data_IF_798375510029
#
_entry.id   IF_798375510029
#
_cell.length_a   1.000
_cell.length_b   1.000
_cell.length_c   1.000
_cell.angle_alpha   90.00
_cell.angle_beta   90.00
_cell.angle_gamma   90.00
#
_symmetry.space_group_name_H-M   'P 1'
#
loop_
_entity.id
_entity.type
_entity.pdbx_description
1 polymer ?
#
# COMPACT_ATOMS: atom_id res chain seq x y z
N UNK A 1 28.93 -36.57 47.85
CA UNK A 1 29.19 -35.59 47.33
C UNK A 1 29.29 -34.29 47.70
N UNK A 2 29.91 -33.42 47.60
CA UNK A 2 30.81 -32.25 48.63
C UNK A 2 29.27 -31.58 49.16
N UNK A 3 29.20 -30.82 50.90
CA UNK A 3 30.10 -30.12 51.29
C UNK A 3 29.89 -28.76 51.59
N UNK A 4 29.72 -27.77 52.71
CA UNK A 4 30.47 -26.63 52.77
C UNK A 4 29.80 -25.62 52.30
N UNK A 5 28.70 -24.25 52.93
CA UNK A 5 28.27 -23.14 53.29
C UNK A 5 29.68 -22.61 54.18
N UNK A 6 30.49 -21.58 54.59
CA UNK A 6 30.84 -20.37 55.02
C UNK A 6 32.47 -19.85 54.69
N UNK A 7 32.09 -18.51 55.23
CA UNK A 7 33.06 -17.49 55.53
C UNK A 7 33.77 -16.86 54.56
N UNK A 8 34.12 -15.51 54.94
CA UNK A 8 34.07 -14.33 55.56
C UNK A 8 34.53 -13.13 54.93
N UNK A 9 33.95 -11.90 55.18
CA UNK A 9 34.47 -10.72 55.67
C UNK A 9 36.00 -10.16 55.45
N UNK A 10 35.98 -8.66 54.67
CA UNK A 10 36.66 -7.81 55.16
C UNK A 10 36.42 -6.76 54.43
N UNK A 11 36.72 -5.37 54.37
CA UNK A 11 36.90 -4.52 55.23
C UNK A 11 36.32 -3.10 54.46
N UNK A 12 35.75 -2.24 55.75
CA UNK A 12 35.87 -0.64 55.68
C UNK A 12 37.08 -0.09 55.20
N UNK A 13 36.93 0.99 53.88
CA UNK A 13 38.19 2.29 54.03
C UNK A 13 37.94 2.36 52.27
N UNK A 14 36.86 3.62 52.50
CA UNK A 14 37.36 5.35 52.66
C UNK A 14 37.13 5.47 50.86
N UNK A 15 36.61 6.57 50.35
CA UNK A 15 36.60 7.80 49.96
C UNK A 15 36.80 7.68 48.82
N UNK A 16 36.69 7.75 47.38
CA UNK A 16 37.65 8.37 46.42
C UNK A 16 36.35 9.38 45.91
N UNK A 17 36.20 10.26 45.63
CA UNK A 17 35.44 12.04 44.86
C UNK A 17 36.09 11.75 43.60
N UNK A 18 34.95 10.72 42.78
CA UNK A 18 34.40 10.68 41.37
C UNK A 18 33.92 11.80 41.33
N UNK A 19 33.69 13.14 40.90
CA UNK A 19 32.82 13.94 40.45
C UNK A 19 32.34 13.14 38.81
N UNK A 20 31.91 12.64 38.31
CA UNK A 20 30.85 12.05 37.07
C UNK A 20 29.90 13.41 37.55
N UNK A 21 30.03 14.86 36.91
CA UNK A 21 28.78 15.43 36.61
C UNK A 21 28.20 14.33 35.68
N UNK A 22 26.86 14.43 36.66
CA UNK A 22 25.62 13.65 36.10
C UNK A 22 25.25 14.72 34.47
N UNK A 23 25.57 14.54 33.95
CA UNK A 23 25.63 15.01 32.64
C UNK A 23 24.10 14.23 32.16
N UNK A 24 22.98 15.39 32.20
CA UNK A 24 21.71 14.94 31.84
C UNK A 24 21.44 13.94 31.00
N UNK A 25 21.65 12.73 31.27
CA UNK A 25 21.28 12.04 29.89
C UNK A 25 20.22 12.39 29.54
N UNK A 26 19.93 12.77 28.47
CA UNK A 26 18.82 13.53 27.89
C UNK A 26 18.41 12.05 27.03
N UNK A 27 17.55 11.60 27.87
CA UNK A 27 16.70 10.45 27.31
C UNK A 27 16.39 11.26 26.05
N UNK A 28 16.39 10.61 24.71
CA UNK A 28 15.91 10.85 23.52
C UNK A 28 14.98 9.99 23.76
N UNK A 29 13.71 10.89 23.75
CA UNK A 29 12.47 10.55 24.28
C UNK A 29 12.20 10.20 22.74
N UNK A 30 12.26 8.77 22.14
CA UNK A 30 12.14 8.10 21.47
C UNK A 30 10.16 8.43 21.01
N UNK A 31 10.10 9.85 20.67
CA UNK A 31 8.42 9.59 19.94
C UNK A 31 8.46 8.84 19.63
N UNK A 32 7.73 7.57 19.89
CA UNK A 32 6.88 6.99 18.99
C UNK A 32 5.79 7.70 17.77
N UNK A 33 6.01 8.45 17.11
CA UNK A 33 5.11 8.92 16.19
C UNK A 33 4.77 8.78 15.48
N UNK A 34 3.17 7.98 14.93
CA UNK A 34 2.61 7.07 14.40
C UNK A 34 3.01 7.73 12.74
N UNK A 35 3.46 6.93 11.33
CA UNK A 35 3.39 7.86 10.58
C UNK A 35 1.94 8.34 10.27
N UNK A 36 1.82 9.50 9.37
CA UNK A 36 0.40 10.08 9.26
C UNK A 36 -0.39 9.54 7.87
N UNK A 37 -1.46 9.62 7.53
CA UNK A 37 -1.92 8.90 6.62
C UNK A 37 -0.99 9.06 5.13
N UNK A 38 -0.84 10.45 4.59
CA UNK A 38 -0.40 10.83 3.61
C UNK A 38 1.27 10.50 3.60
N UNK A 39 1.72 10.68 4.53
CA UNK A 39 3.21 9.40 4.67
C UNK A 39 3.27 8.06 4.49
N UNK A 40 1.77 7.70 4.59
CA UNK A 40 1.95 5.83 4.22
C UNK A 40 1.62 5.86 2.50
N UNK A 41 0.97 7.12 1.97
CA UNK A 41 0.40 6.94 0.49
C UNK A 41 1.47 7.48 -0.02
N UNK A 42 2.45 8.70 0.59
CA UNK A 42 3.98 8.94 -0.31
C UNK A 42 4.78 7.34 -0.63
N UNK A 43 4.71 6.73 0.91
CA UNK A 43 5.34 5.71 0.48
C UNK A 43 5.11 4.44 -0.37
N UNK A 44 3.41 4.54 -0.18
CA UNK A 44 3.16 3.64 -1.67
C UNK A 44 3.41 4.18 -2.83
N UNK A 45 3.27 5.41 -3.30
CA UNK A 45 3.92 6.36 -4.54
C UNK A 45 5.03 6.14 -4.52
N UNK A 46 6.01 5.93 -3.65
CA UNK A 46 7.17 6.17 -4.20
C UNK A 46 7.86 4.20 -4.42
N UNK A 47 6.96 3.67 -3.88
CA UNK A 47 7.41 2.06 -4.32
C UNK A 47 6.36 1.20 -5.37
N UNK A 48 5.35 2.55 -5.86
CA UNK A 48 5.12 1.82 -7.02
C UNK A 48 4.85 2.26 -8.16
N UNK A 49 5.13 3.78 -8.32
CA UNK A 49 5.02 4.90 -9.19
C UNK A 49 5.71 4.04 -10.34
N UNK A 50 7.07 3.36 -10.75
CA UNK A 50 7.82 3.08 -11.49
C UNK A 50 6.79 1.55 -11.90
N UNK A 51 6.17 1.35 -11.40
CA UNK A 51 5.44 -0.19 -11.97
C UNK A 51 4.30 0.42 -12.80
N UNK A 52 3.24 1.67 -12.07
CA UNK A 52 2.27 2.03 -12.78
C UNK A 52 2.75 3.13 -14.25
N UNK A 53 3.87 3.52 -14.13
CA UNK A 53 4.96 4.26 -15.02
C UNK A 53 4.88 2.91 -16.17
N UNK A 54 5.41 1.75 -15.36
CA UNK A 54 6.16 0.59 -16.66
C UNK A 54 4.39 -0.13 -17.55
N UNK A 55 3.33 -0.03 -16.48
CA UNK A 55 2.00 -0.96 -16.75
C UNK A 55 1.81 0.81 -18.36
N UNK A 56 1.56 2.10 -18.11
CA UNK A 56 0.77 2.62 -18.67
C UNK A 56 1.78 2.89 -20.30
N UNK A 57 2.87 2.95 -19.92
CA UNK A 57 3.80 2.37 -21.29
C UNK A 57 3.70 1.14 -21.98
N UNK A 58 2.81 0.16 -21.95
CA UNK A 58 2.69 -1.06 -22.58
C UNK A 58 1.53 -1.15 -22.47
N UNK A 59 0.32 -0.82 -21.59
CA UNK A 59 -1.23 -0.46 -21.79
C UNK A 59 -1.45 0.37 -22.04
N UNK A 60 -1.05 1.42 -22.07
CA UNK A 60 -1.95 2.83 -22.11
C UNK A 60 -2.70 3.31 -21.31
N UNK A 61 -3.02 3.02 -20.14
CA UNK A 61 -3.69 3.49 -18.65
C UNK A 61 -2.72 4.11 -18.31
N UNK A 62 -3.24 5.73 -18.17
CA UNK A 62 -2.16 6.83 -17.32
C UNK A 62 -1.84 6.11 -15.86
N UNK A 63 -0.56 6.32 -15.58
CA UNK A 63 -0.25 6.15 -14.70
C UNK A 63 -0.83 6.44 -13.14
N UNK A 64 -1.19 7.63 -13.40
CA UNK A 64 -1.98 8.66 -12.31
C UNK A 64 -3.46 7.96 -12.10
N UNK A 65 -3.72 7.23 -12.88
CA UNK A 65 -5.29 6.78 -12.60
C UNK A 65 -4.37 5.40 -11.54
N UNK A 66 -3.86 4.43 -12.30
CA UNK A 66 -3.35 3.67 -11.89
C UNK A 66 -2.74 4.00 -10.32
N UNK A 67 -2.20 4.62 -9.89
CA UNK A 67 -1.71 4.85 -9.09
C UNK A 67 -2.54 5.23 -7.71
N UNK A 68 -3.93 5.96 -8.55
CA UNK A 68 -5.15 6.10 -7.47
C UNK A 68 -5.74 5.05 -7.16
N UNK A 69 -6.20 4.26 -8.26
CA UNK A 69 -6.69 3.39 -7.96
C UNK A 69 -5.91 2.16 -7.22
N UNK A 70 -4.73 2.07 -7.44
CA UNK A 70 -4.21 1.49 -6.02
C UNK A 70 -3.45 1.71 -4.84
N UNK A 71 -3.97 2.89 -4.67
CA UNK A 71 -3.34 3.72 -3.13
C UNK A 71 -5.54 3.58 -2.39
N UNK A 72 -6.20 3.84 -3.31
CA UNK A 72 -7.86 3.43 -3.06
C UNK A 72 -7.70 2.46 -2.69
N UNK A 73 -7.93 1.41 -3.42
CA UNK A 73 -8.28 -0.22 -3.57
C UNK A 73 -7.35 -1.09 -2.53
N UNK A 74 -6.06 -0.67 -2.14
CA UNK A 74 -5.42 -1.57 -1.42
C UNK A 74 -5.25 -1.10 0.21
N UNK A 75 -5.79 0.29 0.54
CA UNK A 75 -5.99 0.86 1.55
C UNK A 75 -4.53 1.51 2.01
N UNK A 76 -3.68 1.99 0.70
CA UNK A 76 -2.46 2.58 0.74
C UNK A 76 -1.48 1.39 0.50
N UNK A 77 -1.74 0.02 0.11
CA UNK A 77 -0.98 -0.94 0.64
C UNK A 77 -1.45 -1.80 1.84
N UNK A 78 -2.29 -1.40 2.74
CA UNK A 78 -2.50 -2.20 4.16
C UNK A 78 -3.40 -2.71 4.39
N UNK A 79 -4.44 -2.78 3.80
CA UNK A 79 -5.46 -3.71 3.32
C UNK A 79 -4.85 -5.50 3.29
N UNK A 80 -5.83 -6.43 3.80
CA UNK A 80 -5.60 -7.53 4.11
C UNK A 80 -5.45 -8.04 2.84
N UNK A 81 -6.45 -8.20 1.24
CA UNK A 81 -5.92 -8.60 0.17
C UNK A 81 -4.54 -7.83 -0.40
N UNK A 82 -4.17 -6.78 0.00
CA UNK A 82 -2.80 -6.32 -0.55
C UNK A 82 -1.18 -6.91 0.35
N UNK A 83 -1.66 -6.93 1.54
CA UNK A 83 -0.69 -7.66 2.71
C UNK A 83 -0.60 -9.38 2.29
N UNK A 84 -1.69 -9.66 2.75
CA UNK A 84 -1.85 -11.49 2.37
C UNK A 84 -1.52 -11.86 0.94
N UNK A 85 -2.28 -11.14 -0.23
CA UNK A 85 -2.23 -12.08 -1.29
C UNK A 85 -1.55 -10.95 -2.30
N UNK A 86 -1.53 -9.92 -2.26
CA UNK A 86 -0.33 -8.99 -2.95
C UNK A 86 -1.32 -8.90 -4.31
N UNK A 87 -2.66 -8.54 -3.38
CA UNK A 87 -4.03 -8.35 -4.52
C UNK A 87 -4.51 -6.58 -4.08
N UNK A 88 -3.79 -5.54 -4.75
CA UNK A 88 -3.91 -4.25 -4.86
C UNK A 88 -4.42 -3.96 -5.44
N UNK A 89 -5.68 -4.37 -6.00
CA UNK A 89 -7.32 -3.62 -6.67
C UNK A 89 -8.26 -4.64 -6.75
N UNK A 90 -8.27 -5.26 -5.82
CA UNK A 90 -9.68 -6.21 -5.09
C UNK A 90 -9.80 -7.07 -6.03
N UNK A 91 -9.28 -7.85 -7.47
CA UNK A 91 -9.34 -8.21 -8.42
C UNK A 91 -10.31 -9.47 -8.07
N UNK A 92 -11.47 -10.20 -8.37
CA UNK A 92 -12.17 -11.27 -7.79
C UNK A 92 -11.19 -12.14 -8.73
N UNK A 93 -11.79 -13.92 -8.64
CA UNK A 93 -12.03 -14.84 -8.98
C UNK A 93 -12.63 -14.87 -9.93
N UNK A 94 -12.37 -15.19 -11.16
CA UNK A 94 -13.35 -15.09 -12.50
C UNK A 94 -13.25 -16.60 -12.75
N UNK A 95 -14.27 -16.90 -13.69
CA UNK A 95 -14.36 -18.76 -14.35
C UNK A 95 -12.96 -19.27 -14.78
N UNK A 96 -12.20 -18.64 -14.86
CA UNK A 96 -10.92 -18.91 -15.73
C UNK A 96 -9.64 -18.56 -15.04
N UNK A 97 -9.49 -17.81 -13.94
CA UNK A 97 -8.52 -17.98 -12.69
C UNK A 97 -8.36 -18.93 -11.88
N UNK A 98 -6.85 -19.82 -12.80
CA UNK A 98 -6.43 -20.82 -12.43
C UNK A 98 -5.16 -20.80 -11.30
N UNK A 99 -4.73 -19.46 -10.83
CA UNK A 99 -3.74 -19.18 -9.87
C UNK A 99 -4.23 -19.30 -8.42
N UNK A 100 -3.35 -18.95 -7.66
CA UNK A 100 -3.76 -19.03 -6.19
C UNK A 100 -4.97 -17.74 -6.04
N UNK A 101 -5.65 -18.41 -4.84
CA UNK A 101 -6.53 -17.54 -4.44
C UNK A 101 -6.49 -17.57 -2.80
N UNK A 102 -7.63 -15.74 -2.12
CA UNK A 102 -7.57 -16.01 -1.14
C UNK A 102 -9.55 -15.51 -1.04
N UNK A 103 -9.75 -16.43 0.10
CA UNK A 103 -11.17 -15.94 0.37
C UNK A 103 -11.30 -14.66 1.89
N UNK A 104 -12.07 -13.70 1.34
CA UNK A 104 -12.34 -12.36 2.25
C UNK A 104 -13.65 -11.77 2.38
N UNK A 105 -14.04 -11.82 2.82
CA UNK A 105 -15.69 -10.58 3.08
C UNK A 105 -15.13 -9.64 2.13
N UNK A 106 -16.30 -8.92 1.83
CA UNK A 106 -16.24 -8.16 0.59
C UNK A 106 -17.98 -7.69 0.69
N UNK A 107 -18.42 -7.53 -0.82
CA UNK A 107 -19.55 -7.43 -0.77
C UNK A 107 -20.48 -8.19 -0.21
N UNK A 108 -20.30 -9.51 -0.62
CA UNK A 108 -20.64 -11.02 0.02
C UNK A 108 -19.42 -11.63 1.03
N UNK A 109 -20.27 -12.56 1.57
CA UNK A 109 -19.66 -13.27 2.62
C UNK A 109 -18.36 -14.40 1.73
N UNK A 110 -17.12 -14.82 2.48
CA UNK A 110 -16.62 -16.00 1.64
C UNK A 110 -16.27 -15.68 0.07
N UNK A 111 -15.88 -14.34 -0.51
CA UNK A 111 -15.38 -14.11 -1.88
C UNK A 111 -14.38 -14.17 -2.32
N UNK A 112 -14.20 -15.09 -3.17
CA UNK A 112 -12.82 -15.36 -3.95
C UNK A 112 -11.94 -14.54 -4.79
N UNK A 113 -10.94 -14.02 -3.97
CA UNK A 113 -9.69 -13.10 -4.71
C UNK A 113 -8.50 -13.38 -5.35
N UNK A 114 -8.29 -13.25 -6.23
CA UNK A 114 -7.06 -13.75 -6.80
C UNK A 114 -5.83 -12.82 -5.82
N UNK A 115 -4.84 -14.20 -6.03
CA UNK A 115 -3.57 -13.89 -5.04
C UNK A 115 -2.33 -14.44 -6.27
N UNK A 116 -1.22 -13.34 -6.02
CA UNK A 116 0.01 -13.05 -6.53
C UNK A 116 0.82 -13.50 -5.75
N UNK A 117 1.79 -13.44 -6.40
CA UNK A 117 3.33 -13.82 -5.75
C UNK A 117 4.15 -12.28 -5.51
N UNK A 118 3.59 -11.15 -5.75
CA UNK A 118 4.07 -10.19 -5.57
C UNK A 118 3.31 -8.92 -6.19
N UNK A 119 3.26 -7.75 -6.04
CA UNK A 119 2.64 -6.64 -6.24
C UNK A 119 2.19 -6.36 -7.53
N UNK A 120 3.78 -6.49 -8.56
CA UNK A 120 4.08 -6.24 -9.87
C UNK A 120 3.15 -7.27 -10.41
N UNK A 121 2.47 -8.33 -9.74
CA UNK A 121 1.94 -9.35 -11.19
C UNK A 121 0.08 -8.82 -10.67
N UNK A 122 -0.06 -7.85 -9.48
CA UNK A 122 -1.56 -7.64 -9.32
C UNK A 122 -1.73 -5.87 -9.97
N UNK A 123 -0.80 -5.64 -10.75
CA UNK A 123 -0.79 -4.26 -10.97
C UNK A 123 -0.47 -4.81 -12.62
N UNK A 124 -0.04 -5.71 -13.07
CA UNK A 124 -0.42 -6.16 -14.42
C UNK A 124 -1.66 -6.75 -14.86
N UNK A 125 -2.29 -7.54 -13.87
CA UNK A 125 -3.45 -8.53 -13.51
C UNK A 125 -4.76 -7.28 -13.92
N UNK A 126 -4.39 -6.30 -13.15
CA UNK A 126 -5.75 -5.18 -13.35
C UNK A 126 -5.23 -4.20 -14.75
N UNK A 127 -4.47 -3.92 -15.06
CA UNK A 127 -4.09 -3.49 -16.53
C UNK A 127 -4.67 -4.46 -17.52
N UNK A 128 -4.19 -5.66 -17.56
CA UNK A 128 -5.01 -6.66 -18.45
C UNK A 128 -6.65 -6.81 -18.35
N UNK A 129 -7.07 -6.92 -17.18
CA UNK A 129 -8.45 -6.39 -16.56
C UNK A 129 -9.03 -5.03 -17.15
N UNK A 130 -8.48 -3.87 -17.53
CA UNK A 130 -8.93 -3.22 -18.23
C UNK A 130 -9.16 -2.89 -19.74
N UNK A 131 -7.88 -3.64 -19.99
CA UNK A 131 -7.78 -3.28 -21.22
C UNK A 131 -8.31 -4.69 -21.99
N UNK A 132 -8.47 -6.20 -21.41
CA UNK A 132 -9.16 -6.71 -21.80
C UNK A 132 -11.01 -7.12 -21.99
N UNK A 133 -11.29 -6.20 -21.43
CA UNK A 133 -13.07 -6.00 -20.95
C UNK A 133 -13.78 -4.64 -21.65
N UNK A 134 -15.17 -5.40 -22.94
CA UNK A 134 -15.45 -4.55 -23.86
C UNK A 134 -16.42 -3.03 -22.74
N UNK A 135 -16.29 -2.74 -22.22
CA UNK A 135 -16.93 -2.23 -21.03
C UNK A 135 -15.97 -1.20 -21.10
N UNK A 136 -14.75 -1.21 -20.93
CA UNK A 136 -13.53 -0.37 -20.75
C UNK A 136 -13.03 0.20 -21.78
N UNK A 137 -13.27 -0.15 -23.02
CA UNK A 137 -12.67 -0.38 -24.33
C UNK A 137 -12.73 1.53 -24.67
N UNK A 138 -13.61 2.23 -24.56
CA UNK A 138 -13.80 3.24 -25.18
C UNK A 138 -12.97 4.44 -23.92
N UNK A 139 -12.54 4.15 -23.10
CA UNK A 139 -11.39 4.83 -21.92
C UNK A 139 -10.32 4.88 -22.90
N UNK A 140 -9.84 3.47 -23.73
CA UNK A 140 -8.43 4.30 -24.18
C UNK A 140 -8.60 5.52 -25.75
N UNK A 141 -10.18 5.40 -25.96
CA UNK A 141 -9.79 6.78 -27.30
C UNK A 141 -9.96 8.25 -26.25
N UNK A 142 -9.74 8.14 -24.84
CA UNK A 142 -9.74 9.45 -24.03
C UNK A 142 -8.35 9.89 -23.91
N UNK A 143 -8.28 11.08 -24.07
CA UNK A 143 -6.89 11.68 -24.01
C UNK A 143 -5.81 11.18 -22.67
N UNK A 144 -4.63 10.35 -22.52
CA UNK A 144 -4.14 9.34 -21.79
C UNK A 144 -3.98 10.98 -20.70
N UNK A 145 -3.92 12.36 -20.89
CA UNK A 145 -3.59 13.32 -19.65
C UNK A 145 -4.83 14.09 -19.27
N UNK A 146 -5.78 13.28 -19.63
CA UNK A 146 -6.99 13.66 -19.05
C UNK A 146 -7.91 12.61 -18.09
N UNK A 147 -6.74 12.64 -16.80
CA UNK A 147 -6.92 11.71 -15.88
C UNK A 147 -8.21 11.59 -15.04
N UNK A 148 -9.13 12.73 -15.03
CA UNK A 148 -10.43 13.42 -15.44
C UNK A 148 -11.97 12.33 -15.77
N UNK A 149 -11.15 12.67 -17.18
CA UNK A 149 -12.05 12.05 -18.19
C UNK A 149 -12.21 10.35 -17.87
N UNK A 150 -11.10 10.07 -17.48
CA UNK A 150 -10.50 8.83 -17.04
C UNK A 150 -11.16 8.12 -16.13
N UNK A 151 -11.37 8.84 -14.95
CA UNK A 151 -11.89 8.68 -13.68
C UNK A 151 -13.76 8.44 -13.71
N UNK A 152 -13.77 9.60 -14.70
CA UNK A 152 -15.45 9.68 -14.76
C UNK A 152 -15.74 8.46 -15.71
N UNK A 153 -14.96 8.25 -16.66
CA UNK A 153 -15.29 6.90 -17.33
C UNK A 153 -15.31 5.70 -16.96
N UNK A 154 -14.11 5.64 -16.19
CA UNK A 154 -13.81 4.01 -15.10
C UNK A 154 -15.35 3.76 -14.49
N UNK A 155 -15.89 5.04 -13.34
CA UNK A 155 -16.95 5.00 -12.89
C UNK A 155 -18.44 4.82 -13.97
N UNK A 156 -18.32 5.45 -14.80
CA UNK A 156 -19.72 5.05 -16.13
C UNK A 156 -19.48 3.61 -16.52
N UNK A 157 -18.20 2.86 -16.41
CA UNK A 157 -18.25 1.65 -16.76
C UNK A 157 -18.77 0.67 -16.05
N UNK A 158 -18.82 1.36 -14.28
CA UNK A 158 -19.14 0.19 -13.53
C UNK A 158 -18.13 -0.36 -13.12
N UNK A 159 -16.91 0.23 -12.56
CA UNK A 159 -15.79 -0.06 -12.48
C UNK A 159 -15.91 -0.32 -10.44
N UNK A 160 -16.69 0.67 -9.82
CA UNK A 160 -17.11 0.34 -8.60
C UNK A 160 -18.45 0.90 -8.81
N UNK A 161 -19.13 0.29 -7.60
CA UNK A 161 -20.55 1.08 -7.10
C UNK A 161 -20.55 2.51 -6.10
N UNK A 162 -19.91 2.60 -5.82
CA UNK A 162 -19.70 3.67 -4.50
C UNK A 162 -19.70 5.26 -5.99
N UNK A 163 -20.77 5.86 -6.06
CA UNK A 163 -21.14 6.74 -6.13
C UNK A 163 -20.50 8.41 -6.88
N UNK A 164 -19.09 8.44 -5.08
CA UNK A 164 -18.09 8.83 -5.53
C UNK A 164 -16.48 8.56 -6.30
N UNK A 165 -16.65 7.57 -6.80
CA UNK A 165 -15.40 6.85 -6.87
C UNK A 165 -14.12 7.40 -7.50
N UNK A 166 -15.43 8.14 -8.85
CA UNK A 166 -14.57 9.71 -9.80
C UNK A 166 -13.88 10.81 -8.81
N UNK A 167 -14.69 10.89 -8.04
CA UNK A 167 -14.41 12.21 -6.88
C UNK A 167 -13.32 11.88 -6.41
N UNK A 168 -13.45 10.75 -5.75
CA UNK A 168 -11.80 9.97 -5.14
C UNK A 168 -10.73 9.45 -5.75
N UNK A 169 -10.64 9.41 -6.78
CA UNK A 169 -9.89 9.06 -7.63
C UNK A 169 -9.27 9.99 -8.11
N UNK A 170 -9.95 11.56 -8.43
CA UNK A 170 -9.49 13.02 -8.59
C UNK A 170 -8.99 13.23 -7.65
N UNK A 171 -9.58 13.32 -6.59
CA UNK A 171 -9.16 14.05 -5.20
C UNK A 171 -7.16 13.86 -4.55
N UNK A 172 -7.12 12.18 -5.09
CA UNK A 172 -5.71 11.09 -5.08
C UNK A 172 -4.84 11.75 -5.64
N UNK A 173 -5.73 11.89 -7.43
CA UNK A 173 -4.58 12.23 -8.25
C UNK A 173 -4.23 14.44 -8.16
N UNK A 174 -5.04 14.68 -7.26
CA UNK A 174 -4.67 16.28 -7.27
C UNK A 174 -3.92 16.67 -6.05
N UNK A 175 -4.33 15.88 -4.45
CA UNK A 175 -3.80 16.41 -3.48
C UNK A 175 -2.17 15.60 -3.65
N UNK A 176 -1.43 14.59 -4.25
CA UNK A 176 -0.84 13.86 -4.81
C UNK A 176 0.46 13.98 -5.91
N UNK A 177 -0.40 14.96 -6.73
CA UNK A 177 0.45 15.00 -7.83
C UNK A 177 0.66 13.90 -9.05
N UNK A 178 -0.48 13.26 -8.35
CA UNK A 178 0.13 11.99 -9.21
C UNK A 178 -0.15 11.86 -10.60
N UNK A 179 -0.83 13.00 -11.06
CA UNK A 179 -0.64 13.38 -13.14
C UNK A 179 0.76 13.66 -13.54
N UNK A 180 1.80 13.85 -12.94
CA UNK A 180 3.30 14.20 -12.60
C UNK A 180 4.11 12.38 -13.16
N UNK A 181 3.14 11.59 -13.03
CA UNK A 181 3.28 9.86 -13.64
C UNK A 181 3.18 9.88 -15.00
N UNK A 182 2.39 10.74 -15.30
CA UNK A 182 1.54 10.61 -17.39
C UNK A 182 3.09 10.78 -18.10
#
# INVERSE_FOLDING_TARGET
MDVNKFIKFFSLILISLITFSCGTINRINQSNTSITIDQKIERYIKLYAPIAKKQMKVYKIPASITMAQGILESGYGEATLAKKANNHFGIKCHKDWKGKKIYHDDDEENECFRSYRNPVKSYKDHSLFLVNRDRYRFLFDINKKDYKAWAEGLKKAGYATDPEYSIKLISLIERFSLSQLD
#
